data_IF_791853305676
#
_entry.id   IF_791853305676
#
_cell.length_a   1.000
_cell.length_b   1.000
_cell.length_c   1.000
_cell.angle_alpha   90.00
_cell.angle_beta   90.00
_cell.angle_gamma   90.00
#
_symmetry.space_group_name_H-M   'P 1'
#
loop_
_entity.id
_entity.type
_entity.pdbx_description
1 polymer ?
#
# COMPACT_ATOMS: atom_id res chain seq x y z
N UNK A 1 -32.69 -61.47 -9.16
CA UNK A 1 -32.94 -60.70 -10.58
C UNK A 1 -32.81 -60.04 -11.11
N UNK A 2 -31.68 -60.38 -11.74
CA UNK A 2 -31.84 -60.17 -13.38
C UNK A 2 -32.52 -58.91 -13.96
N UNK A 3 -31.35 -58.61 -15.10
CA UNK A 3 -30.65 -58.51 -16.17
C UNK A 3 -30.04 -57.98 -16.65
N UNK A 4 -28.67 -57.47 -17.01
CA UNK A 4 -28.01 -57.74 -18.29
C UNK A 4 -28.23 -56.86 -19.71
N UNK A 5 -27.25 -55.92 -19.37
CA UNK A 5 -26.22 -55.94 -20.79
C UNK A 5 -26.63 -54.82 -21.81
N UNK A 6 -25.91 -53.87 -22.33
CA UNK A 6 -24.50 -54.01 -23.80
C UNK A 6 -24.62 -52.61 -23.93
N UNK A 7 -23.40 -53.10 -24.23
CA UNK A 7 -22.41 -51.52 -25.20
C UNK A 7 -21.69 -52.47 -26.28
N UNK A 8 -21.28 -51.94 -27.73
CA UNK A 8 -20.39 -50.91 -27.82
C UNK A 8 -20.62 -50.38 -29.32
N UNK A 9 -20.04 -49.12 -29.27
CA UNK A 9 -19.59 -48.90 -30.66
C UNK A 9 -19.05 -48.09 -31.40
N UNK A 10 -17.79 -48.47 -31.49
CA UNK A 10 -16.52 -47.26 -32.02
C UNK A 10 -17.28 -46.59 -33.47
N UNK A 11 -16.77 -46.04 -33.82
CA UNK A 11 -16.79 -45.20 -35.17
C UNK A 11 -15.74 -44.51 -35.54
N UNK A 12 -14.66 -45.12 -35.91
CA UNK A 12 -13.54 -43.99 -36.63
C UNK A 12 -13.86 -43.38 -37.47
N UNK A 13 -13.68 -42.55 -38.59
CA UNK A 13 -13.74 -41.59 -39.76
C UNK A 13 -12.31 -40.89 -39.31
N UNK A 14 -11.67 -41.17 -40.26
CA UNK A 14 -10.27 -40.22 -41.14
C UNK A 14 -11.26 -39.45 -42.35
N UNK A 15 -10.92 -38.71 -42.30
CA UNK A 15 -10.99 -37.84 -43.95
C UNK A 15 -9.59 -37.13 -43.88
N UNK A 16 -8.92 -37.06 -45.41
CA UNK A 16 -7.97 -36.63 -45.53
C UNK A 16 -7.79 -35.58 -46.54
N UNK A 17 -6.56 -34.75 -46.10
CA UNK A 17 -6.05 -34.08 -46.91
C UNK A 17 -7.02 -33.43 -48.80
N UNK A 18 -6.77 -32.14 -48.25
CA UNK A 18 -7.23 -31.82 -50.12
C UNK A 18 -6.33 -29.99 -49.79
N UNK A 19 -4.30 -30.21 -50.49
CA UNK A 19 -4.00 -29.48 -51.16
C UNK A 19 -4.15 -28.55 -52.08
N UNK A 20 -4.19 -27.65 -52.10
CA UNK A 20 -4.17 -26.77 -53.44
C UNK A 20 -3.71 -25.25 -53.42
N UNK A 21 -2.56 -25.32 -54.06
CA UNK A 21 -1.43 -23.92 -54.56
C UNK A 21 -2.66 -23.59 -55.27
N UNK A 22 -1.88 -22.07 -55.63
CA UNK A 22 -2.27 -20.98 -56.77
C UNK A 22 -1.34 -19.70 -56.48
N UNK A 23 -0.25 -20.63 -57.25
CA UNK A 23 0.68 -19.17 -57.71
C UNK A 23 0.03 -18.52 -59.10
N UNK A 24 0.83 -17.32 -59.36
CA UNK A 24 0.57 -16.37 -60.48
C UNK A 24 0.01 -15.52 -60.21
N UNK A 25 0.24 -14.29 -60.06
CA UNK A 25 1.74 -13.53 -60.94
C UNK A 25 1.13 -12.11 -60.61
N UNK A 26 2.52 -11.52 -61.24
CA UNK A 26 3.13 -9.90 -61.81
C UNK A 26 2.75 -8.81 -61.26
N UNK A 27 3.81 -8.27 -60.83
CA UNK A 27 4.86 -7.20 -61.62
C UNK A 27 4.03 -6.31 -61.45
N UNK A 28 4.48 -4.76 -60.73
CA UNK A 28 4.07 -3.85 -61.06
C UNK A 28 4.78 -2.76 -59.93
N UNK A 29 6.20 -2.42 -60.77
CA UNK A 29 7.05 -1.31 -60.05
C UNK A 29 6.10 -0.14 -60.27
N UNK A 30 6.24 0.33 -58.65
CA UNK A 30 5.94 1.28 -58.15
C UNK A 30 6.60 1.96 -56.88
N UNK A 31 7.71 2.91 -56.91
CA UNK A 31 8.68 3.57 -55.86
C UNK A 31 7.25 4.55 -55.15
N UNK A 32 7.19 4.00 -54.00
CA UNK A 32 6.30 4.95 -53.14
C UNK A 32 7.04 4.92 -51.97
N UNK A 33 6.68 6.21 -51.72
CA UNK A 33 8.02 7.05 -50.43
C UNK A 33 7.38 6.49 -49.04
N UNK A 34 8.40 5.51 -48.28
CA UNK A 34 8.13 5.14 -47.35
C UNK A 34 7.34 6.76 -46.19
N UNK A 35 5.96 6.84 -46.50
CA UNK A 35 5.75 7.61 -45.00
C UNK A 35 5.92 6.48 -43.86
N UNK A 36 6.20 7.78 -43.15
CA UNK A 36 6.57 6.98 -41.39
C UNK A 36 5.69 6.13 -40.74
N UNK A 37 5.86 5.36 -40.04
CA UNK A 37 5.48 4.18 -39.16
C UNK A 37 4.38 5.41 -38.81
N UNK A 38 3.50 5.10 -38.94
CA UNK A 38 2.20 4.89 -37.31
C UNK A 38 2.64 4.34 -36.56
N UNK A 39 3.00 4.39 -35.40
CA UNK A 39 3.39 3.79 -34.33
C UNK A 39 1.65 3.11 -33.78
N UNK A 40 0.77 2.05 -33.98
CA UNK A 40 -0.01 1.47 -33.12
C UNK A 40 -0.19 2.10 -31.75
N UNK A 41 -1.44 1.89 -31.96
CA UNK A 41 -1.97 2.05 -30.65
C UNK A 41 -1.29 1.58 -29.42
N UNK A 42 -0.50 1.88 -28.24
CA UNK A 42 0.16 1.22 -27.17
C UNK A 42 -0.63 1.68 -25.51
N UNK A 43 -1.46 0.48 -25.18
CA UNK A 43 -1.95 0.42 -24.22
C UNK A 43 -0.75 -0.48 -23.11
N UNK A 44 -0.64 0.75 -22.17
CA UNK A 44 0.53 0.56 -20.92
C UNK A 44 -0.67 -0.04 -20.16
N UNK A 45 -0.30 -1.52 -19.29
CA UNK A 45 -1.25 -1.97 -18.44
C UNK A 45 -0.68 -1.37 -16.70
N UNK A 46 -1.07 -1.23 -15.60
CA UNK A 46 -0.85 -0.62 -14.47
C UNK A 46 -1.54 -1.16 -13.41
N UNK A 47 -1.07 -2.30 -12.58
CA UNK A 47 -1.42 -3.04 -11.69
C UNK A 47 -1.49 -2.08 -10.33
N UNK A 48 -2.56 -1.81 -9.46
CA UNK A 48 -2.96 -1.05 -8.50
C UNK A 48 -3.60 -2.08 -7.57
N UNK A 49 -3.61 -0.95 -6.25
CA UNK A 49 -4.43 -1.69 -5.09
C UNK A 49 -5.77 -1.08 -4.86
N UNK A 50 -5.73 0.57 -5.31
CA UNK A 50 -6.96 0.98 -4.97
C UNK A 50 -8.04 0.68 -5.65
N UNK A 51 -8.83 0.64 -4.67
CA UNK A 51 -10.26 -0.10 -4.57
C UNK A 51 -11.64 0.85 -4.43
N UNK A 52 -11.26 2.17 -3.87
CA UNK A 52 -12.66 2.81 -3.60
C UNK A 52 -12.80 3.79 -4.79
N UNK A 53 -13.98 4.24 -5.08
CA UNK A 53 -15.02 4.47 -6.08
C UNK A 53 -14.05 6.39 -6.19
N UNK A 54 -14.12 7.01 -5.01
CA UNK A 54 -13.39 8.17 -5.55
C UNK A 54 -11.63 7.69 -5.94
N UNK A 55 -10.82 6.83 -5.30
CA UNK A 55 -9.52 7.33 -5.51
C UNK A 55 -9.45 6.44 -6.84
N UNK A 56 -10.43 5.47 -7.52
CA UNK A 56 -10.48 5.13 -8.58
C UNK A 56 -10.53 6.17 -9.81
N UNK A 57 -11.73 7.09 -9.31
CA UNK A 57 -11.87 8.50 -10.31
C UNK A 57 -10.78 8.86 -10.07
N UNK A 58 -10.26 9.44 -9.79
CA UNK A 58 -8.96 10.67 -9.14
C UNK A 58 -7.72 9.66 -10.14
N UNK A 59 -7.60 8.48 -10.08
CA UNK A 59 -6.52 7.77 -10.52
C UNK A 59 -7.31 8.13 -11.79
N UNK A 60 -8.31 7.29 -13.08
CA UNK A 60 -8.35 7.96 -14.01
C UNK A 60 -8.16 9.27 -14.63
N UNK A 61 -8.84 10.57 -13.77
CA UNK A 61 -8.47 11.65 -14.05
C UNK A 61 -7.03 11.93 -14.40
N UNK A 62 -6.13 11.35 -14.32
CA UNK A 62 -4.61 11.69 -13.54
C UNK A 62 -3.97 10.95 -14.89
N UNK A 63 -3.86 9.92 -15.52
CA UNK A 63 -4.57 8.83 -16.67
C UNK A 63 -4.56 9.55 -17.88
N UNK A 64 -5.91 10.10 -17.99
CA UNK A 64 -6.28 10.68 -18.94
C UNK A 64 -5.76 11.76 -19.16
N UNK A 65 -5.23 12.59 -18.08
CA UNK A 65 -4.07 13.89 -18.76
C UNK A 65 -3.18 13.78 -19.12
N UNK A 66 -1.90 12.54 -19.06
CA UNK A 66 -1.21 11.48 -19.47
C UNK A 66 -1.54 11.47 -20.82
N UNK A 67 -2.65 10.88 -21.22
CA UNK A 67 -3.09 10.21 -22.85
C UNK A 67 -3.07 11.45 -23.35
N UNK A 68 -3.55 12.33 -22.82
CA UNK A 68 -3.98 13.57 -23.60
C UNK A 68 -2.52 14.37 -24.53
N UNK A 69 -1.36 14.51 -23.30
CA UNK A 69 -0.16 14.75 -23.74
C UNK A 69 0.74 13.39 -24.73
N UNK A 70 0.27 12.06 -24.52
CA UNK A 70 0.65 11.24 -25.57
C UNK A 70 0.01 10.58 -26.26
N UNK A 71 -0.53 11.07 -27.23
CA UNK A 71 -1.44 10.60 -28.39
C UNK A 71 -0.90 9.01 -28.93
N UNK A 72 -1.43 8.13 -28.97
CA UNK A 72 -1.18 7.01 -29.11
C UNK A 72 -1.16 6.34 -27.98
N UNK A 73 -1.21 6.87 -27.03
CA UNK A 73 -0.81 5.96 -26.02
C UNK A 73 -1.86 5.88 -24.92
N UNK A 74 -2.74 4.04 -24.65
CA UNK A 74 -3.85 4.39 -23.23
C UNK A 74 -3.09 3.62 -22.09
N UNK A 75 -3.89 3.98 -20.77
CA UNK A 75 -3.56 3.58 -19.58
C UNK A 75 -4.64 2.70 -19.63
N UNK A 76 -4.62 1.61 -18.72
CA UNK A 76 -5.53 0.79 -18.63
C UNK A 76 -4.88 0.08 -17.32
N UNK A 77 -6.12 0.10 -16.09
CA UNK A 77 -5.87 -0.24 -14.65
C UNK A 77 -5.86 -1.44 -14.58
N UNK A 78 -4.92 -2.06 -13.76
CA UNK A 78 -5.63 -3.61 -13.50
C UNK A 78 -5.16 -3.79 -11.85
N UNK A 79 -6.52 -4.49 -11.04
CA UNK A 79 -6.88 -4.38 -10.03
C UNK A 79 -6.57 -5.70 -9.30
N UNK A 80 -5.71 -5.10 -8.18
CA UNK A 80 -6.02 -6.69 -7.00
C UNK A 80 -6.34 -6.17 -5.71
N UNK A 81 -6.72 -7.05 -4.68
CA UNK A 81 -6.87 -6.52 -3.28
C UNK A 81 -5.34 -6.35 -2.70
N UNK A 82 -5.27 -5.60 -1.61
CA UNK A 82 -4.22 -4.98 -0.75
C UNK A 82 -3.32 -6.03 -0.74
N UNK A 83 -3.84 -7.26 -0.03
CA UNK A 83 -3.41 -8.38 0.82
C UNK A 83 -3.35 -9.60 -0.53
N UNK A 84 -3.56 -9.53 -1.62
CA UNK A 84 -3.62 -10.34 -2.91
C UNK A 84 -2.89 -9.46 -3.82
N UNK A 85 -1.96 -8.48 -3.92
CA UNK A 85 -1.12 -7.98 -4.75
C UNK A 85 -0.18 -8.57 -4.59
N UNK A 86 0.46 -8.53 -4.19
CA UNK A 86 2.16 -9.56 -4.42
C UNK A 86 2.09 -10.53 -5.07
N UNK A 87 1.28 -11.50 -4.92
CA UNK A 87 1.50 -12.69 -4.93
C UNK A 87 0.35 -12.65 -6.86
N UNK A 88 -0.50 -11.93 -7.09
CA UNK A 88 -0.70 -11.78 -8.24
C UNK A 88 0.18 -10.97 -9.08
N UNK A 89 0.75 -10.21 -8.86
CA UNK A 89 2.21 -9.59 -9.66
C UNK A 89 3.17 -10.48 -9.98
N UNK A 90 3.37 -11.40 -9.29
CA UNK A 90 4.52 -12.46 -9.04
C UNK A 90 3.92 -13.34 -9.97
N UNK A 91 2.66 -14.18 -9.96
CA UNK A 91 1.58 -14.85 -10.64
C UNK A 91 1.51 -14.60 -12.14
N UNK A 92 1.13 -12.89 -12.48
CA UNK A 92 0.95 -12.36 -13.53
C UNK A 92 2.55 -12.53 -14.38
N UNK A 93 3.23 -12.21 -13.67
CA UNK A 93 5.41 -11.84 -13.71
C UNK A 93 5.90 -13.51 -14.36
N UNK A 94 5.03 -14.46 -13.62
CA UNK A 94 5.86 -15.82 -13.75
C UNK A 94 5.30 -16.85 -15.08
N UNK A 95 3.50 -16.25 -15.32
CA UNK A 95 2.84 -16.45 -16.46
C UNK A 95 3.31 -15.90 -18.03
N UNK A 96 4.12 -14.73 -18.19
CA UNK A 96 4.34 -14.44 -19.19
C UNK A 96 3.17 -13.27 -19.34
N UNK A 97 2.23 -13.09 -18.29
CA UNK A 97 1.32 -11.78 -18.64
C UNK A 97 1.20 -10.66 -17.74
N UNK A 98 2.86 -10.38 -17.36
CA UNK A 98 2.97 -9.25 -16.50
C UNK A 98 2.49 -7.61 -17.25
N UNK A 99 2.19 -6.92 -15.98
CA UNK A 99 1.93 -5.14 -15.97
C UNK A 99 2.85 -4.94 -16.89
N UNK A 100 2.77 -3.65 -17.54
CA UNK A 100 3.97 -2.88 -17.64
C UNK A 100 4.22 -1.72 -16.35
N UNK A 101 3.85 -1.37 -15.42
CA UNK A 101 3.99 -0.61 -14.89
C UNK A 101 2.82 -1.33 -13.39
N UNK A 102 3.46 -1.56 -12.29
CA UNK A 102 3.33 -1.86 -11.08
C UNK A 102 3.39 -0.99 -9.52
N UNK A 103 2.16 -0.87 -8.96
CA UNK A 103 2.25 -0.05 -7.53
C UNK A 103 3.51 -1.29 -6.46
N UNK A 104 4.24 -0.71 -5.74
CA UNK A 104 4.51 -2.13 -5.02
C UNK A 104 4.33 -1.44 -3.75
N UNK A 105 4.01 -2.68 -2.91
CA UNK A 105 3.62 -2.52 -1.39
C UNK A 105 5.09 -3.01 -0.90
N UNK A 106 6.08 -1.59 -0.11
CA UNK A 106 7.26 -1.56 0.40
C UNK A 106 7.72 -2.26 0.93
N UNK A 107 7.13 -3.40 1.53
CA UNK A 107 7.81 -4.38 2.04
C UNK A 107 8.02 -5.57 1.23
N UNK A 108 7.62 -6.09 -0.07
CA UNK A 108 7.61 -6.35 -1.12
C UNK A 108 8.64 -6.31 -2.09
N UNK A 109 9.37 -4.78 -2.02
CA UNK A 109 10.22 -3.88 -2.68
C UNK A 109 11.64 -5.16 -2.92
N UNK A 110 12.13 -5.40 -1.96
CA UNK A 110 13.04 -6.24 -1.97
C UNK A 110 13.13 -7.76 -2.50
N UNK A 111 11.69 -8.21 -2.20
CA UNK A 111 11.43 -9.52 -2.86
C UNK A 111 11.47 -9.55 -4.71
N UNK A 112 10.64 -8.12 -4.63
CA UNK A 112 10.48 -8.27 -6.64
C UNK A 112 12.18 -7.79 -7.34
N UNK A 113 12.57 -7.08 -6.72
CA UNK A 113 14.16 -7.14 -7.04
C UNK A 113 14.87 -8.50 -6.99
N UNK A 114 15.02 -9.13 -5.80
CA UNK A 114 15.47 -10.26 -5.65
C UNK A 114 14.83 -11.13 -6.79
N UNK A 115 13.86 -11.75 -7.07
CA UNK A 115 13.39 -12.04 -8.23
C UNK A 115 13.30 -11.61 -9.83
N UNK A 116 14.29 -10.50 -9.48
CA UNK A 116 14.77 -9.71 -10.90
C UNK A 116 12.74 -9.44 -11.97
N UNK A 117 12.04 -9.17 -11.16
CA UNK A 117 10.59 -9.42 -12.14
C UNK A 117 10.59 -7.65 -12.45
N UNK A 118 11.27 -7.10 -11.70
CA UNK A 118 11.88 -5.30 -11.95
C UNK A 118 12.40 -4.83 -13.00
N UNK A 119 12.29 -3.79 -13.97
CA UNK A 119 13.34 -3.23 -14.78
C UNK A 119 14.62 -2.21 -14.03
N UNK A 120 15.69 -2.45 -14.36
CA UNK A 120 16.76 -1.51 -13.85
C UNK A 120 16.47 -0.35 -14.32
N UNK A 121 16.15 0.76 -13.77
CA UNK A 121 16.52 2.47 -13.95
C UNK A 121 17.22 3.14 -13.98
N UNK A 122 18.63 2.80 -13.91
CA UNK A 122 19.75 3.47 -13.06
C UNK A 122 20.18 3.75 -14.39
N UNK A 123 19.69 3.55 -15.64
CA UNK A 123 20.83 4.39 -17.27
C UNK A 123 19.50 5.45 -17.44
N UNK A 124 18.08 5.42 -16.25
CA UNK A 124 17.08 6.32 -17.22
C UNK A 124 18.04 7.99 -16.88
N UNK A 125 17.55 8.70 -17.53
CA UNK A 125 17.36 10.44 -17.36
C UNK A 125 16.64 10.67 -16.35
N UNK A 126 16.58 10.37 -15.12
CA UNK A 126 15.90 10.84 -13.85
C UNK A 126 15.99 12.34 -13.61
N UNK A 127 15.31 12.90 -13.21
CA UNK A 127 15.32 14.32 -12.86
C UNK A 127 15.61 14.56 -11.43
N UNK A 128 16.34 14.17 -10.99
CA UNK A 128 16.69 13.64 -9.65
C UNK A 128 16.98 15.02 -8.46
N UNK A 129 17.32 16.06 -9.45
CA UNK A 129 16.96 17.51 -8.44
C UNK A 129 15.72 17.90 -8.51
N UNK A 130 14.68 17.54 -8.90
CA UNK A 130 13.28 17.75 -8.58
C UNK A 130 12.62 17.07 -7.66
N UNK A 131 12.90 16.36 -6.99
CA UNK A 131 12.58 15.60 -5.89
C UNK A 131 12.95 15.70 -4.65
N UNK A 132 12.93 15.67 -3.62
CA UNK A 132 13.16 15.90 -2.58
C UNK A 132 14.19 15.12 -1.68
N UNK A 133 14.57 15.58 -0.93
CA UNK A 133 15.92 14.95 -0.47
C UNK A 133 15.86 13.00 -0.40
N UNK A 134 16.35 12.65 -0.54
CA UNK A 134 16.55 11.18 0.20
C UNK A 134 15.39 10.16 -0.22
N UNK A 135 14.17 10.45 -1.32
CA UNK A 135 13.31 10.32 -1.88
C UNK A 135 13.64 9.00 -3.03
N UNK A 136 14.33 9.03 -3.41
CA UNK A 136 15.19 8.38 -4.70
C UNK A 136 15.44 7.20 -3.98
N UNK A 137 16.55 7.52 -2.66
CA UNK A 137 17.03 6.21 -2.26
C UNK A 137 15.71 5.02 -1.81
N UNK A 138 14.65 5.46 -1.61
CA UNK A 138 13.30 4.74 -1.21
C UNK A 138 13.31 3.54 -2.40
N UNK A 139 12.99 4.22 -3.81
CA UNK A 139 13.47 3.10 -4.82
C UNK A 139 14.55 2.46 -5.20
N UNK A 140 15.73 2.43 -3.99
CA UNK A 140 16.66 1.91 -4.84
C UNK A 140 17.34 0.55 -3.86
N UNK A 141 17.86 -1.16 -4.32
CA UNK A 141 18.41 -1.70 -3.62
C UNK A 141 19.82 -1.70 -4.09
N UNK A 142 20.53 -2.40 -3.50
CA UNK A 142 22.23 -2.05 -3.61
C UNK A 142 22.46 -1.33 -4.74
N UNK A 143 22.24 0.02 -4.42
CA UNK A 143 22.91 1.17 -5.13
C UNK A 143 21.88 1.59 -6.30
N UNK A 144 21.29 0.77 -6.96
CA UNK A 144 20.45 0.23 -8.33
C UNK A 144 19.09 1.40 -8.11
N UNK A 145 18.71 1.71 -9.02
CA UNK A 145 17.61 2.32 -9.04
C UNK A 145 16.21 1.45 -9.64
N UNK A 146 15.16 1.15 -9.10
CA UNK A 146 14.11 0.20 -9.50
C UNK A 146 12.79 0.65 -9.56
N UNK A 147 12.53 1.46 -8.57
CA UNK A 147 11.23 1.89 -8.74
C UNK A 147 11.55 3.76 -8.56
N UNK A 148 10.74 4.08 -9.04
CA UNK A 148 10.22 5.87 -8.41
C UNK A 148 9.46 6.26 -7.67
N UNK A 149 9.13 7.09 -6.75
CA UNK A 149 8.09 7.23 -5.62
C UNK A 149 7.34 8.33 -5.93
N UNK A 150 6.10 8.09 -5.93
CA UNK A 150 4.77 8.42 -6.57
C UNK A 150 4.73 9.73 -5.82
N UNK A 151 4.25 9.09 -4.02
CA UNK A 151 4.01 10.22 -3.03
C UNK A 151 4.76 9.37 -1.60
N UNK A 152 4.66 9.91 -0.74
CA UNK A 152 5.66 9.55 0.46
C UNK A 152 4.56 10.27 1.85
N UNK A 153 4.00 9.87 2.75
CA UNK A 153 3.54 10.12 3.65
C UNK A 153 3.76 9.89 4.90
N UNK A 154 3.36 9.70 6.16
CA UNK A 154 3.41 9.33 7.65
C UNK A 154 2.10 8.89 7.85
N UNK A 155 1.55 8.24 9.04
CA UNK A 155 0.09 8.27 9.44
C UNK A 155 -0.13 9.14 10.32
N UNK A 156 -1.22 9.11 11.02
CA UNK A 156 -1.85 10.42 11.87
C UNK A 156 -3.26 9.50 12.36
N UNK A 157 -3.43 10.53 13.60
CA UNK A 157 -4.77 9.73 14.51
C UNK A 157 -5.64 10.88 13.99
N UNK A 158 -6.59 9.78 13.20
CA UNK A 158 -7.73 11.49 13.01
C UNK A 158 -8.88 11.23 13.95
N UNK A 159 -9.67 12.11 14.53
CA UNK A 159 -10.36 12.06 15.56
C UNK A 159 -11.97 13.08 15.53
N UNK A 160 -13.00 12.26 16.17
CA UNK A 160 -14.11 12.49 15.97
C UNK A 160 -14.52 14.16 17.20
N UNK A 161 -14.49 14.85 16.88
CA UNK A 161 -14.38 16.17 17.40
C UNK A 161 -15.97 15.98 18.23
N UNK A 162 -16.77 15.83 17.72
CA UNK A 162 -18.42 15.63 18.37
C UNK A 162 -18.51 14.76 19.43
N UNK A 163 -17.86 13.35 18.99
CA UNK A 163 -17.76 12.48 20.64
C UNK A 163 -16.47 12.62 21.57
N UNK A 164 -15.55 13.37 21.73
CA UNK A 164 -15.31 13.93 22.30
C UNK A 164 -15.26 15.34 23.38
N UNK A 165 -16.37 16.08 22.42
CA UNK A 165 -16.81 17.24 23.06
C UNK A 165 -18.48 16.63 23.62
N UNK A 166 -18.71 15.71 23.23
CA UNK A 166 -19.77 14.83 24.12
C UNK A 166 -19.47 13.91 25.69
N UNK A 167 -17.91 13.80 25.05
CA UNK A 167 -17.40 12.88 26.46
C UNK A 167 -16.77 13.92 27.71
N UNK A 168 -16.87 15.43 27.04
CA UNK A 168 -15.49 15.90 27.77
C UNK A 168 -14.07 16.10 28.02
N UNK A 169 -13.75 15.17 27.10
CA UNK A 169 -12.48 14.61 26.74
C UNK A 169 -11.65 15.90 25.68
N UNK A 170 -10.78 16.30 26.41
CA UNK A 170 -10.07 17.35 25.67
C UNK A 170 -9.16 16.87 24.54
N UNK A 171 -9.30 17.43 23.61
CA UNK A 171 -8.56 17.09 22.39
C UNK A 171 -6.88 16.49 22.26
N UNK A 172 -7.17 15.60 21.87
CA UNK A 172 -5.43 15.84 21.46
C UNK A 172 -4.39 16.42 21.11
N UNK A 173 -3.30 16.26 21.15
CA UNK A 173 -2.04 17.29 21.22
C UNK A 173 -1.22 16.67 20.52
N UNK A 174 0.03 17.50 19.73
CA UNK A 174 0.93 16.77 19.20
C UNK A 174 1.94 16.06 19.92
N UNK A 175 2.00 16.39 21.25
CA UNK A 175 3.04 16.00 22.10
C UNK A 175 2.06 14.49 23.23
N UNK A 176 1.19 14.36 22.61
CA UNK A 176 -0.05 13.12 23.19
C UNK A 176 1.10 12.22 23.13
N UNK A 177 0.40 11.36 24.36
CA UNK A 177 1.67 9.80 24.80
C UNK A 177 0.68 8.64 25.01
N UNK A 178 1.19 7.35 24.65
CA UNK A 178 0.01 6.15 24.72
C UNK A 178 -0.32 6.01 25.70
N UNK A 179 -0.24 7.35 26.78
CA UNK A 179 -0.55 6.66 28.09
C UNK A 179 -2.07 8.04 28.09
N UNK A 180 -2.30 8.89 26.98
CA UNK A 180 -3.01 9.84 27.03
C UNK A 180 -4.20 9.69 25.99
N UNK A 181 -3.57 8.66 24.71
CA UNK A 181 -4.26 8.07 24.02
C UNK A 181 -5.06 6.84 24.68
N UNK A 182 -4.83 6.04 25.66
CA UNK A 182 -5.06 5.15 26.33
C UNK A 182 -6.28 5.59 27.50
N UNK A 183 -6.27 7.02 28.00
CA UNK A 183 -7.07 7.24 28.87
C UNK A 183 -8.45 8.41 28.10
N UNK A 184 -8.08 8.65 26.75
CA UNK A 184 -9.03 9.22 25.93
C UNK A 184 -10.14 8.02 25.66
N UNK A 185 -9.26 7.12 24.68
CA UNK A 185 -9.83 5.63 24.63
C UNK A 185 -11.05 5.12 24.73
N UNK A 186 -10.28 5.10 26.49
CA UNK A 186 -11.15 4.54 27.49
C UNK A 186 -12.61 5.25 28.11
N UNK A 187 -12.27 6.57 28.07
CA UNK A 187 -13.50 7.67 28.44
C UNK A 187 -14.59 7.69 27.05
N UNK A 188 -14.22 7.31 26.06
CA UNK A 188 -15.01 7.25 24.53
C UNK A 188 -15.54 6.43 24.36
N UNK A 189 -14.98 4.91 24.89
CA UNK A 189 -15.88 3.96 24.81
C UNK A 189 -16.64 4.27 25.46
N UNK A 190 -18.00 3.90 25.19
CA UNK A 190 -19.33 3.35 25.40
C UNK A 190 -19.68 2.02 24.74
N UNK A 191 -20.43 1.26 26.37
CA UNK A 191 -21.36 0.44 26.32
C UNK A 191 -22.32 0.48 27.05
N UNK A 192 -23.42 -0.09 26.62
CA UNK A 192 -25.20 -0.05 26.68
C UNK A 192 -25.00 -1.89 26.52
N UNK A 193 -26.19 -2.02 27.56
CA UNK A 193 -26.91 -3.57 27.91
C UNK A 193 -25.77 -4.60 27.66
N UNK A 194 -24.00 -4.18 28.23
CA UNK A 194 -23.41 -5.30 28.53
C UNK A 194 -22.64 -5.26 26.81
N UNK A 195 -22.87 -4.54 25.36
CA UNK A 195 -22.13 -4.26 24.57
C UNK A 195 -21.52 -3.45 24.16
N UNK A 196 -20.33 -3.20 23.93
CA UNK A 196 -19.92 -1.87 23.37
C UNK A 196 -20.71 -1.51 21.78
N UNK A 197 -21.42 -0.20 22.27
CA UNK A 197 -22.09 0.59 21.40
C UNK A 197 -21.25 1.55 20.22
N UNK A 198 -20.05 2.40 20.68
CA UNK A 198 -19.10 3.17 20.78
C UNK A 198 -17.85 2.67 20.99
N UNK A 199 -16.24 2.33 20.31
CA UNK A 199 -15.17 2.18 20.37
C UNK A 199 -13.95 3.67 20.73
N UNK A 200 -13.39 3.58 21.39
CA UNK A 200 -12.51 4.91 21.54
C UNK A 200 -11.43 4.84 19.96
N UNK A 201 -11.10 3.48 19.17
CA UNK A 201 -10.05 3.30 18.38
C UNK A 201 -10.99 2.67 17.98
N UNK A 202 -10.88 2.65 16.08
CA UNK A 202 -11.11 1.85 14.75
C UNK A 202 -10.40 0.50 14.97
N UNK A 203 -9.16 0.71 14.53
CA UNK A 203 -7.56 -0.10 14.34
C UNK A 203 -6.68 0.75 14.93
N UNK A 204 -5.83 0.37 15.76
CA UNK A 204 -4.20 0.41 15.31
C UNK A 204 -3.62 -0.51 15.29
N UNK A 205 -2.65 -0.46 13.88
CA UNK A 205 -1.81 -1.03 13.30
C UNK A 205 -0.46 -1.61 14.28
N UNK A 206 0.10 -2.52 14.31
CA UNK A 206 1.17 -3.38 15.06
C UNK A 206 2.44 -2.72 14.52
N UNK A 207 2.37 -2.78 12.86
CA UNK A 207 3.47 -2.04 12.54
C UNK A 207 3.61 -0.41 13.04
N UNK A 208 2.68 0.00 12.94
CA UNK A 208 2.79 1.85 13.85
C UNK A 208 3.08 1.29 15.54
N UNK A 209 2.92 0.70 16.34
CA UNK A 209 2.64 0.64 17.21
C UNK A 209 4.61 -0.04 17.80
N UNK A 210 5.16 -0.96 16.76
CA UNK A 210 6.35 -1.25 16.59
C UNK A 210 7.36 -0.09 16.73
N UNK A 211 6.32 0.81 15.60
CA UNK A 211 8.07 1.91 15.14
C UNK A 211 7.89 3.05 16.09
N UNK A 212 6.79 3.13 17.29
CA UNK A 212 6.53 4.10 18.16
C UNK A 212 7.37 3.99 19.64
N UNK A 213 7.19 2.27 19.75
CA UNK A 213 7.79 1.72 20.55
C UNK A 213 9.73 1.49 20.56
N UNK A 214 9.98 1.78 18.91
CA UNK A 214 10.99 1.10 18.91
C UNK A 214 11.55 -0.27 18.52
N UNK A 215 10.25 -1.17 18.54
CA UNK A 215 10.33 -2.24 17.71
C UNK A 215 10.38 -2.57 16.32
N UNK A 216 11.09 -3.27 15.82
CA UNK A 216 10.61 -4.04 14.14
C UNK A 216 10.72 -5.54 14.27
N UNK A 217 10.35 -5.78 13.06
CA UNK A 217 9.90 -7.48 12.75
C UNK A 217 11.48 -7.94 12.56
N UNK A 218 12.49 -7.70 11.55
CA UNK A 218 13.76 -7.38 11.61
C UNK A 218 15.22 -6.21 11.38
N UNK A 219 16.09 -6.42 11.74
CA UNK A 219 16.98 -4.76 12.08
C UNK A 219 16.77 -4.42 10.50
N UNK A 220 16.95 -3.04 10.57
CA UNK A 220 17.15 -2.63 9.22
C UNK A 220 18.16 -3.11 8.10
N UNK A 221 19.05 -3.01 8.60
CA UNK A 221 20.11 -4.43 7.64
C UNK A 221 19.44 -5.77 7.39
N UNK A 222 18.31 -6.26 7.72
CA UNK A 222 17.79 -7.37 7.52
C UNK A 222 18.48 -8.60 8.36
N UNK A 223 19.66 -8.56 8.93
CA UNK A 223 20.26 -9.75 9.46
C UNK A 223 19.68 -10.17 11.01
N UNK A 224 19.05 -9.32 12.09
CA UNK A 224 18.47 -9.78 12.74
C UNK A 224 16.98 -9.73 12.69
N UNK A 225 16.65 -11.06 13.69
CA UNK A 225 15.20 -11.32 13.91
C UNK A 225 14.63 -10.31 15.11
N UNK A 226 14.07 -9.31 15.33
CA UNK A 226 13.79 -8.14 16.47
C UNK A 226 12.20 -8.04 16.80
N UNK A 227 11.53 -8.92 16.50
CA UNK A 227 10.12 -9.24 16.89
C UNK A 227 10.16 -9.56 18.08
N UNK A 228 11.06 -10.39 18.72
CA UNK A 228 11.14 -10.85 19.92
C UNK A 228 11.89 -9.71 20.90
N UNK A 229 12.24 -8.54 20.58
CA UNK A 229 12.98 -7.74 21.42
C UNK A 229 12.12 -7.19 22.71
N UNK A 230 12.77 -6.67 23.83
CA UNK A 230 11.70 -5.90 25.00
C UNK A 230 10.42 -5.09 24.26
N UNK A 231 11.45 -4.39 23.43
CA UNK A 231 10.27 -3.09 22.71
C UNK A 231 9.32 -3.73 21.35
N UNK A 232 9.63 -4.59 20.78
CA UNK A 232 8.90 -5.11 19.82
C UNK A 232 7.37 -6.08 20.37
N UNK A 233 7.68 -7.36 21.95
CA UNK A 233 6.97 -7.39 22.71
C UNK A 233 5.65 -6.80 23.47
N UNK A 234 6.59 -5.64 23.72
CA UNK A 234 5.92 -4.63 24.47
C UNK A 234 4.61 -3.69 23.53
N UNK A 235 4.91 -3.42 22.23
CA UNK A 235 4.07 -2.73 21.58
C UNK A 235 2.60 -3.96 21.14
N UNK A 236 3.43 -5.32 20.92
CA UNK A 236 2.50 -5.79 20.13
C UNK A 236 1.18 -6.31 21.68
N UNK A 237 1.82 -6.31 22.69
CA UNK A 237 0.89 -6.62 24.02
C UNK A 237 0.12 -5.53 24.05
N UNK A 238 0.46 -4.45 24.05
CA UNK A 238 -0.10 -3.18 23.94
C UNK A 238 -1.48 -3.13 23.14
N UNK A 239 -1.18 -3.68 21.56
CA UNK A 239 -2.15 -3.88 20.78
C UNK A 239 -3.21 -4.94 21.38
N UNK A 240 -2.84 -6.04 21.76
CA UNK A 240 -3.56 -7.18 22.06
C UNK A 240 -4.58 -6.59 23.49
N UNK A 241 -3.67 -5.27 24.06
CA UNK A 241 -4.45 -4.43 25.52
C UNK A 241 -5.27 -4.21 25.09
N UNK A 242 -5.61 -3.21 24.45
CA UNK A 242 -6.45 -2.28 23.35
C UNK A 242 -7.96 -3.10 22.96
N UNK A 243 -7.58 -4.23 22.68
CA UNK A 243 -8.89 -5.05 22.28
C UNK A 243 -9.43 -5.84 23.31
N UNK A 244 -8.23 -6.68 24.09
CA UNK A 244 -8.68 -7.89 25.20
C UNK A 244 -8.93 -7.58 26.68
N UNK A 245 -7.98 -6.79 26.50
CA UNK A 245 -8.10 -5.53 28.23
C UNK A 245 -8.87 -4.84 28.48
N UNK A 246 -8.52 -3.46 27.67
CA UNK A 246 -9.04 -2.08 27.66
C UNK A 246 -10.79 -2.46 27.00
N UNK A 247 -10.82 -2.70 25.79
CA UNK A 247 -11.94 -2.98 25.16
C UNK A 247 -12.48 -1.71 24.28
N UNK A 248 -11.12 -1.02 23.72
CA UNK A 248 -10.92 0.12 23.21
C UNK A 248 -11.47 0.36 21.81
N UNK A 249 -10.52 -0.69 21.53
CA UNK A 249 -10.91 -1.49 20.13
C UNK A 249 -11.30 -2.70 19.56
N UNK A 250 -12.14 -2.51 18.71
CA UNK A 250 -12.79 -3.93 18.53
C UNK A 250 -12.38 -5.17 18.46
N UNK A 251 -12.76 -6.22 18.10
CA UNK A 251 -12.54 -7.89 18.36
C UNK A 251 -12.84 -7.66 15.84
N UNK A 252 -12.15 -8.24 15.94
CA UNK A 252 -12.13 -8.65 14.22
C UNK A 252 -14.12 -9.71 13.96
N UNK A 253 -14.33 -9.94 14.60
CA UNK A 253 -15.99 -10.48 15.13
C UNK A 253 -16.63 -9.02 15.62
N UNK A 254 -16.60 -8.47 15.99
CA UNK A 254 -17.35 -7.04 16.15
C UNK A 254 -17.36 -5.95 14.73
N UNK A 255 -16.04 -5.89 14.72
CA UNK A 255 -16.03 -4.87 13.26
C UNK A 255 -16.28 -5.74 11.69
N UNK A 256 -16.69 -7.01 12.16
CA UNK A 256 -17.40 -7.91 10.74
C UNK A 256 -18.52 -7.36 9.91
N UNK A 257 -18.37 -7.43 8.83
CA UNK A 257 -19.39 -6.41 7.72
C UNK A 257 -19.34 -5.04 8.08
N UNK A 258 -18.27 -4.55 8.84
CA UNK A 258 -18.50 -2.62 9.12
C UNK A 258 -16.87 -2.42 8.37
N UNK A 259 -17.24 -1.92 7.10
CA UNK A 259 -16.26 -1.42 6.31
C UNK A 259 -15.42 0.00 7.00
N UNK A 260 -16.35 0.70 7.77
CA UNK A 260 -15.56 1.89 8.61
C UNK A 260 -16.23 2.24 9.78
N UNK A 261 -15.57 1.80 10.79
CA UNK A 261 -16.27 2.26 12.18
C UNK A 261 -16.41 3.84 12.84
N UNK A 262 -15.10 4.59 11.78
CA UNK A 262 -15.10 6.09 12.31
C UNK A 262 -16.18 7.01 11.42
N UNK A 263 -16.13 6.37 10.15
CA UNK A 263 -17.04 7.44 9.12
C UNK A 263 -18.67 6.78 9.68
N UNK A 264 -19.12 5.78 10.54
CA UNK A 264 -20.17 5.65 10.67
C UNK A 264 -20.90 5.89 12.21
N UNK A 265 -19.88 6.42 12.88
CA UNK A 265 -19.79 7.14 13.89
C UNK A 265 -19.86 5.92 15.08
N UNK A 266 -19.10 4.99 14.98
CA UNK A 266 -19.13 4.17 15.83
C UNK A 266 -17.51 3.49 16.73
N UNK A 267 -16.48 4.99 15.90
CA UNK A 267 -15.19 4.89 16.53
C UNK A 267 -14.97 6.51 16.82
N UNK A 268 -13.97 6.99 17.68
CA UNK A 268 -14.06 7.95 17.98
C UNK A 268 -12.66 8.44 17.55
N UNK A 269 -11.85 7.31 17.31
CA UNK A 269 -10.67 7.37 16.45
C UNK A 269 -10.15 6.46 15.64
N UNK A 270 -9.83 7.04 14.45
CA UNK A 270 -8.83 5.84 13.08
C UNK A 270 -7.38 6.19 13.37
N UNK A 271 -6.67 5.25 13.04
CA UNK A 271 -5.85 5.83 12.20
C UNK A 271 -5.54 6.02 11.12
N UNK A 272 -5.19 7.17 9.78
CA UNK A 272 -5.51 7.69 8.91
C UNK A 272 -4.15 8.15 8.32
N UNK A 273 -4.30 7.98 6.82
CA UNK A 273 -3.10 8.88 5.87
C UNK A 273 -4.26 9.80 5.08
N UNK A 274 -3.30 11.03 4.40
CA UNK A 274 -3.93 11.41 3.42
C UNK A 274 -4.89 11.04 2.49
N UNK A 275 -4.64 10.29 1.92
CA UNK A 275 -5.42 9.10 1.23
C UNK A 275 -6.95 8.82 1.71
N UNK A 276 -6.71 9.14 3.13
CA UNK A 276 -8.20 8.58 3.52
C UNK A 276 -9.32 10.28 3.98
N UNK A 277 -8.44 11.52 3.89
CA UNK A 277 -9.40 12.73 4.27
C UNK A 277 -10.34 13.20 3.16
N UNK A 278 -10.15 12.85 2.02
CA UNK A 278 -11.02 12.89 0.82
C UNK A 278 -12.30 12.24 0.93
N UNK A 279 -12.47 11.08 1.42
CA UNK A 279 -13.50 10.11 1.82
C UNK A 279 -13.90 10.71 2.97
N UNK A 280 -13.34 11.17 3.51
CA UNK A 280 -13.72 11.26 5.49
C UNK A 280 -14.50 12.74 5.39
N UNK A 281 -14.02 13.77 4.54
CA UNK A 281 -14.50 15.02 4.47
C UNK A 281 -15.70 15.12 3.54
N UNK A 282 -16.15 14.01 2.54
CA UNK A 282 -17.26 13.44 2.16
C UNK A 282 -18.04 13.44 2.64
N UNK A 283 -18.04 12.25 3.85
CA UNK A 283 -19.04 11.03 3.86
C UNK A 283 -19.31 11.53 5.48
N UNK A 284 -18.28 12.08 6.21
CA UNK A 284 -18.53 12.56 7.52
C UNK A 284 -19.32 13.37 7.99
N UNK A 285 -20.33 13.10 8.99
CA UNK A 285 -21.81 13.60 9.43
C UNK A 285 -21.45 14.80 10.57
N UNK A 286 -19.78 14.32 10.73
CA UNK A 286 -19.61 15.10 12.39
C UNK A 286 -18.11 15.61 12.01
N UNK A 287 -18.00 16.78 12.69
CA UNK A 287 -16.80 17.69 12.95
C UNK A 287 -14.86 16.57 13.51
N UNK A 288 -14.50 16.83 12.16
CA UNK A 288 -13.06 15.54 12.56
C UNK A 288 -11.70 16.33 12.09
N UNK A 289 -10.57 15.87 12.63
CA UNK A 289 -9.47 16.50 12.66
C UNK A 289 -8.24 15.45 12.95
N UNK A 290 -7.35 15.81 12.47
CA UNK A 290 -5.98 15.03 12.96
C UNK A 290 -4.96 15.16 14.00
N UNK A 291 -4.08 14.64 14.61
CA UNK A 291 -2.80 15.06 15.18
C UNK A 291 -2.11 14.09 14.64
N UNK A 292 -0.69 14.15 15.03
CA UNK A 292 0.44 13.09 14.94
C UNK A 292 0.39 12.13 15.41
N UNK A 293 0.42 10.83 15.69
CA UNK A 293 0.75 10.20 16.05
C UNK A 293 0.90 10.03 17.74
N UNK A 294 0.49 9.17 18.72
CA UNK A 294 0.59 9.35 19.72
C UNK A 294 2.27 8.64 20.35
N UNK A 295 3.21 9.48 21.33
CA UNK A 295 4.35 9.10 21.18
C UNK A 295 4.31 8.02 21.66
N UNK A 296 5.35 6.83 21.68
CA UNK A 296 5.77 5.74 22.27
C UNK A 296 6.91 5.85 23.26
N UNK A 297 7.85 4.78 22.86
CA UNK A 297 9.49 5.25 23.91
C UNK A 297 10.16 5.31 22.95
N UNK A 298 10.24 5.40 21.57
CA UNK A 298 10.51 6.18 20.72
C UNK A 298 10.19 7.18 20.16
N UNK A 299 9.68 8.01 20.86
CA UNK A 299 9.17 9.33 20.74
C UNK A 299 7.84 9.79 19.58
N UNK A 300 7.74 10.90 19.74
CA UNK A 300 6.34 10.98 18.00
C UNK A 300 6.85 10.70 16.95
N UNK A 301 6.93 9.45 16.70
CA UNK A 301 7.37 8.81 15.42
C UNK A 301 6.55 8.05 14.95
N UNK A 302 6.43 7.96 13.37
CA UNK A 302 5.23 7.30 12.55
C UNK A 302 6.04 6.64 11.38
N UNK A 303 5.36 5.12 10.95
CA UNK A 303 5.81 4.45 9.90
C UNK A 303 5.71 5.49 8.78
N UNK A 304 6.47 5.35 7.99
CA UNK A 304 6.58 6.23 6.78
C UNK A 304 5.55 5.01 6.03
N UNK A 305 4.86 5.76 5.24
CA UNK A 305 4.01 5.19 4.13
C UNK A 305 4.36 6.05 2.91
N UNK A 306 5.09 5.13 1.71
CA UNK A 306 5.30 5.58 0.47
C UNK A 306 5.06 4.66 -0.75
N UNK A 307 4.75 4.91 -1.66
CA UNK A 307 4.13 4.58 -2.88
C UNK A 307 5.47 4.52 -4.13
N UNK A 308 5.98 3.33 -3.78
CA UNK A 308 7.06 2.56 -5.31
C UNK A 308 6.51 2.36 -6.37
N UNK A 309 6.59 3.08 -7.37
CA UNK A 309 6.24 2.56 -8.77
C UNK A 309 7.39 1.91 -9.69
N UNK A 310 7.59 0.69 -10.03
CA UNK A 310 8.12 -0.05 -10.94
C UNK A 310 8.20 -0.56 -12.01
N UNK A 311 8.39 -0.56 -13.25
CA UNK A 311 8.49 -1.21 -14.59
C UNK A 311 8.55 -2.58 -14.39
N UNK A 312 7.23 -3.29 -15.33
CA UNK A 312 7.63 -4.65 -15.23
C UNK A 312 8.59 -5.39 -15.98
N UNK A 313 9.76 -6.17 -15.79
CA UNK A 313 10.93 -6.07 -16.81
C UNK A 313 10.47 -6.94 -18.25
N UNK A 314 9.15 -7.71 -17.93
CA UNK A 314 8.82 -8.31 -18.97
C UNK A 314 8.01 -7.21 -20.25
N UNK A 315 7.71 -5.37 -19.77
CA UNK A 315 6.95 -4.76 -20.90
C UNK A 315 7.56 -4.98 -22.61
N UNK A 316 6.69 -4.85 -23.13
CA UNK A 316 6.78 -4.60 -24.11
C UNK A 316 7.04 -2.90 -24.67
N UNK A 317 6.52 -2.29 -23.85
CA UNK A 317 6.96 -0.61 -24.34
C UNK A 317 7.67 0.07 -23.22
N UNK A 318 8.71 -0.32 -22.73
CA UNK A 318 9.72 0.13 -21.32
C UNK A 318 9.79 1.62 -21.80
N UNK A 319 10.02 2.47 -23.11
CA UNK A 319 10.07 3.62 -23.24
C UNK A 319 8.82 4.87 -22.79
N UNK A 320 7.50 4.11 -23.18
CA UNK A 320 6.19 4.56 -22.90
C UNK A 320 5.79 4.27 -21.20
N UNK A 321 6.22 3.27 -20.87
CA UNK A 321 6.36 3.25 -19.52
C UNK A 321 7.33 3.64 -18.23
N UNK A 322 7.89 4.28 -19.19
CA UNK A 322 9.31 5.08 -18.35
C UNK A 322 8.35 6.68 -18.48
N UNK A 323 7.98 7.43 -19.57
CA UNK A 323 7.58 8.35 -19.65
C UNK A 323 6.09 8.26 -18.90
N UNK A 324 4.74 6.86 -18.56
CA UNK A 324 4.34 7.07 -17.83
C UNK A 324 5.25 7.02 -16.10
N UNK A 325 5.89 6.53 -15.81
CA UNK A 325 6.27 6.57 -14.62
C UNK A 325 6.91 7.71 -14.27
N UNK A 326 7.62 8.67 -14.96
CA UNK A 326 7.90 9.97 -14.87
C UNK A 326 6.65 11.14 -14.72
N UNK A 327 5.73 10.63 -15.51
CA UNK A 327 4.37 11.28 -15.35
C UNK A 327 3.91 11.24 -13.83
N UNK A 328 4.26 10.39 -13.53
CA UNK A 328 3.06 10.00 -11.98
C UNK A 328 4.40 10.14 -10.70
N UNK A 329 5.80 10.40 -11.09
CA UNK A 329 6.77 10.70 -9.98
C UNK A 329 7.21 11.76 -9.92
N UNK A 330 7.27 12.53 -11.42
CA UNK A 330 7.82 14.01 -11.06
C UNK A 330 7.41 15.14 -12.03
N UNK A 331 6.37 14.43 -12.66
CA UNK A 331 5.64 15.19 -14.11
C UNK A 331 4.38 16.13 -13.20
N UNK A 332 4.03 16.39 -14.44
CA UNK A 332 2.26 17.02 -14.26
C UNK A 332 1.63 16.27 -13.56
N UNK A 333 1.48 14.54 -13.24
CA UNK A 333 0.71 13.42 -12.29
C UNK A 333 0.93 14.46 -10.94
N UNK A 334 2.26 14.98 -10.49
CA UNK A 334 2.19 15.20 -9.38
C UNK A 334 1.48 16.21 -9.07
N UNK A 335 1.75 17.31 -9.88
CA UNK A 335 0.71 18.90 -9.75
C UNK A 335 -1.02 18.02 -9.58
N UNK A 336 -1.39 17.38 -10.55
CA UNK A 336 -2.91 17.01 -10.33
C UNK A 336 -2.88 16.08 -9.06
N UNK A 337 -1.87 15.49 -8.45
CA UNK A 337 -2.19 14.86 -7.38
C UNK A 337 -2.69 15.87 -6.24
N UNK A 338 -2.02 16.88 -6.12
CA UNK A 338 -2.44 18.28 -5.12
C UNK A 338 -3.78 18.15 -5.14
N UNK A 339 -4.28 18.50 -6.30
CA UNK A 339 -5.79 18.92 -6.33
C UNK A 339 -6.74 17.73 -6.62
N UNK A 340 -5.57 16.59 -6.20
CA UNK A 340 -7.18 15.22 -6.42
C UNK A 340 -6.98 14.54 -5.05
N UNK A 341 -5.78 14.78 -4.69
CA UNK A 341 -5.43 13.74 -3.02
C UNK A 341 -5.78 12.54 -3.00
N UNK A 342 -4.49 11.72 -3.16
CA UNK A 342 -4.54 10.61 -2.06
C UNK A 342 -2.91 10.39 -1.05
N UNK A 343 -2.12 11.47 -1.76
CA UNK A 343 -1.13 11.44 -0.86
C UNK A 343 -0.35 12.56 -1.24
N UNK A 344 1.03 12.91 0.16
CA UNK A 344 2.22 13.86 -0.32
C UNK A 344 2.78 14.07 -1.32
N UNK A 345 3.03 14.74 -2.40
CA UNK A 345 3.71 14.83 -3.49
C UNK A 345 5.18 15.20 -3.19
N UNK A 346 5.75 14.10 -3.61
CA UNK A 346 7.70 13.95 -3.78
C UNK A 346 8.89 14.83 -4.27
N UNK A 347 8.11 15.60 -4.91
CA UNK A 347 8.79 16.92 -5.51
C UNK A 347 8.89 18.30 -4.54
N UNK A 348 9.87 18.83 -4.83
CA UNK A 348 10.29 20.27 -4.39
C UNK A 348 9.06 21.02 -4.52
N UNK A 349 9.08 21.27 -5.56
CA UNK A 349 7.96 21.99 -6.17
C UNK A 349 6.35 22.24 -5.41
N UNK A 350 6.29 20.79 -5.13
CA UNK A 350 4.88 20.49 -4.58
C UNK A 350 5.00 20.26 -3.16
N UNK A 351 5.95 20.36 -2.59
CA UNK A 351 6.22 20.00 -0.80
C UNK A 351 5.24 21.16 0.33
N UNK A 352 5.52 22.03 0.20
CA UNK A 352 4.92 23.10 0.61
C UNK A 352 3.25 23.33 0.22
N UNK A 353 2.39 22.53 -0.59
CA UNK A 353 1.16 22.40 -0.96
C UNK A 353 0.10 21.66 -0.05
N UNK A 354 0.75 20.96 0.85
CA UNK A 354 0.24 20.30 1.66
C UNK A 354 -1.08 21.10 2.36
N UNK A 355 -1.40 21.90 2.94
CA UNK A 355 -1.64 22.52 3.62
C UNK A 355 -2.75 23.15 2.20
N UNK A 356 -2.78 23.29 1.06
CA UNK A 356 -3.57 24.11 0.05
C UNK A 356 -4.65 22.48 -0.15
N UNK A 357 -4.13 21.32 -0.01
CA UNK A 357 -4.84 20.52 0.05
C UNK A 357 -6.18 20.44 -0.65
N UNK A 358 -7.19 20.37 -1.43
CA UNK A 358 -8.56 20.40 -1.04
C UNK A 358 -9.13 19.50 -0.10
N UNK A 359 -10.16 19.77 1.03
CA UNK A 359 -10.39 18.77 1.85
C UNK A 359 -9.28 18.55 3.11
N UNK A 360 -8.57 18.85 3.06
CA UNK A 360 -7.18 19.22 4.09
C UNK A 360 -7.86 19.08 5.70
N UNK A 361 -7.82 18.49 6.68
CA UNK A 361 -8.25 18.87 8.11
C UNK A 361 -7.98 20.04 8.38
N UNK A 362 -8.09 20.80 9.34
CA UNK A 362 -7.74 21.84 10.37
C UNK A 362 -6.08 22.09 10.71
N UNK A 363 -6.05 20.62 10.84
CA UNK A 363 -4.18 20.26 11.32
C UNK A 363 -3.47 19.57 10.37
N UNK A 364 -3.49 19.97 8.88
CA UNK A 364 -2.50 19.19 8.25
C UNK A 364 -1.25 19.40 8.01
N UNK A 365 -1.10 20.58 8.65
CA UNK A 365 0.32 21.11 8.43
C UNK A 365 0.76 20.57 9.58
N UNK A 366 0.55 20.17 10.85
CA UNK A 366 1.20 19.08 11.46
C UNK A 366 2.40 17.53 10.66
N UNK A 367 1.22 17.29 9.68
CA UNK A 367 1.81 16.06 8.65
C UNK A 367 3.04 16.68 7.80
N UNK A 368 3.21 18.25 7.31
CA UNK A 368 3.97 18.70 6.86
C UNK A 368 5.36 18.83 7.74
N UNK A 369 4.78 18.96 9.38
CA UNK A 369 5.86 19.42 10.22
C UNK A 369 6.87 17.63 10.57
N UNK A 370 5.88 16.71 10.45
CA UNK A 370 6.82 15.58 10.93
C UNK A 370 7.44 15.33 9.77
N UNK A 371 7.49 15.59 8.45
CA UNK A 371 7.97 14.73 7.49
C UNK A 371 9.06 15.88 7.17
N UNK A 372 9.06 16.82 7.68
CA UNK A 372 9.89 17.99 7.44
C UNK A 372 11.29 17.57 8.87
N UNK A 373 10.66 17.09 9.87
CA UNK A 373 11.25 16.45 10.97
C UNK A 373 11.98 15.56 10.86
N UNK A 374 11.94 14.13 10.19
CA UNK A 374 12.24 13.57 9.72
C UNK A 374 11.58 12.31 10.77
N UNK A 375 10.93 12.69 11.15
CA UNK A 375 10.15 11.97 12.30
C UNK A 375 8.85 10.59 11.88
N UNK A 376 9.43 9.78 10.59
CA UNK A 376 9.10 8.54 9.66
C UNK A 376 9.88 7.82 9.82
N UNK A 377 10.04 6.86 9.98
CA UNK A 377 10.53 5.50 10.07
C UNK A 377 10.44 4.59 9.07
N UNK A 378 10.95 3.88 8.68
CA UNK A 378 11.12 3.33 7.40
C UNK A 378 11.17 1.52 8.37
N UNK A 379 9.69 0.91 7.76
CA UNK A 379 9.66 -0.46 8.56
C UNK A 379 10.12 -1.21 8.18
N UNK A 380 10.75 -1.31 6.87
CA UNK A 380 11.06 -2.63 5.81
C UNK A 380 12.54 -2.33 5.75
N UNK A 381 13.32 -3.39 5.75
CA UNK A 381 14.35 -3.23 5.11
C UNK A 381 14.06 -3.92 3.71
N UNK A 382 15.19 -3.16 2.61
CA UNK A 382 14.79 -3.88 1.51
C UNK A 382 15.61 -5.39 1.07
N UNK A 383 15.73 -6.29 2.25
CA UNK A 383 15.64 -8.10 1.82
C UNK A 383 14.35 -8.81 0.89
N UNK A 384 15.19 -9.59 0.11
CA UNK A 384 14.17 -10.67 -0.38
C UNK A 384 13.04 -11.09 0.49
N UNK A 385 13.90 -11.82 1.09
CA UNK A 385 13.40 -12.48 2.72
C UNK A 385 12.16 -11.72 3.14
N UNK A 386 12.04 -10.22 3.69
CA UNK A 386 11.26 -9.44 4.99
C UNK A 386 9.66 -9.96 3.90
N UNK A 387 9.08 -9.04 3.17
CA UNK A 387 7.78 -10.16 3.18
C UNK A 387 7.32 -11.43 3.47
N UNK A 388 8.19 -12.81 3.31
CA UNK A 388 8.00 -13.77 3.66
C UNK A 388 8.01 -13.97 5.39
N UNK A 389 9.28 -13.34 6.02
CA UNK A 389 9.23 -13.08 7.36
C UNK A 389 7.73 -12.21 7.96
N UNK A 390 7.75 -11.70 7.21
CA UNK A 390 6.10 -10.67 7.86
C UNK A 390 5.08 -11.21 7.87
N UNK A 391 5.25 -12.36 6.34
CA UNK A 391 3.76 -13.13 6.29
C UNK A 391 3.82 -14.57 7.52
N UNK A 392 4.67 -14.42 8.03
CA UNK A 392 4.82 -15.48 8.60
C UNK A 392 4.75 -15.04 10.48
N UNK A 393 4.73 -14.02 10.60
CA UNK A 393 4.74 -13.34 11.86
C UNK A 393 3.22 -13.09 11.94
N UNK A 394 2.90 -12.15 10.90
CA UNK A 394 1.44 -11.35 10.87
C UNK A 394 0.58 -12.92 11.52
N UNK A 395 0.09 -13.75 11.45
CA UNK A 395 -0.65 -14.68 11.81
C UNK A 395 -0.83 -15.60 13.63
N UNK A 396 0.83 -15.07 13.28
CA UNK A 396 0.82 -15.23 15.60
C UNK A 396 0.17 -14.44 16.18
N UNK A 397 0.65 -12.52 15.39
CA UNK A 397 0.00 -11.40 15.93
C UNK A 397 -1.26 -11.46 15.72
N UNK A 398 -1.76 -11.83 14.98
CA UNK A 398 -3.72 -12.53 14.77
C UNK A 398 -4.14 -13.25 15.77
N UNK A 399 -3.14 -14.00 15.88
CA UNK A 399 -3.87 -15.08 17.13
C UNK A 399 -3.00 -14.41 18.48
N UNK A 400 -2.61 -14.13 18.70
CA UNK A 400 -2.52 -12.89 19.70
C UNK A 400 -3.61 -12.46 20.59
N UNK A 401 -4.19 -11.75 19.31
CA UNK A 401 -5.05 -10.39 19.58
C UNK A 401 -6.17 -11.55 19.25
N UNK A 402 -6.62 -12.28 18.69
CA UNK A 402 -7.98 -13.16 18.77
C UNK A 402 -8.09 -13.77 19.80
N UNK A 403 -6.66 -14.93 20.46
CA UNK A 403 -6.95 -15.53 21.25
C UNK A 403 -6.41 -15.08 23.53
N UNK A 404 -6.15 -14.06 23.21
CA UNK A 404 -5.87 -13.11 24.33
C UNK A 404 -4.24 -13.85 24.60
N UNK A 405 -3.29 -14.06 23.59
CA UNK A 405 -2.58 -15.30 24.19
C UNK A 405 -1.28 -14.11 24.79
N UNK A 406 -0.43 -15.08 25.23
CA UNK A 406 0.98 -14.35 26.07
C UNK A 406 2.32 -13.59 24.80
N UNK A 407 2.28 -12.57 24.34
CA UNK A 407 3.21 -12.21 23.47
C UNK A 407 4.42 -12.07 23.15
N UNK A 408 4.77 -12.28 24.53
CA UNK A 408 6.68 -12.83 25.12
C UNK A 408 6.68 -13.91 24.17
N UNK A 409 5.72 -15.06 24.88
CA UNK A 409 5.98 -16.40 24.35
C UNK A 409 5.42 -16.85 23.19
N UNK A 410 4.61 -16.10 22.56
CA UNK A 410 4.29 -16.03 20.96
C UNK A 410 5.85 -15.72 20.33
N UNK A 411 5.80 -14.69 20.52
CA UNK A 411 7.03 -13.73 19.39
C UNK A 411 8.05 -14.32 19.56
N UNK A 412 8.52 -14.96 21.03
CA UNK A 412 9.89 -15.75 20.96
C UNK A 412 9.71 -16.89 20.06
N UNK A 413 8.69 -17.62 20.66
CA UNK A 413 8.52 -19.21 19.41
C UNK A 413 8.64 -18.80 17.70
N UNK A 414 8.03 -17.85 17.62
CA UNK A 414 8.00 -17.44 15.79
C UNK A 414 9.45 -16.85 15.39
N UNK A 415 10.30 -16.19 16.49
CA UNK A 415 11.36 -15.35 16.23
C UNK A 415 12.75 -16.41 15.98
N UNK A 416 12.58 -17.79 17.02
CA UNK A 416 13.34 -18.61 17.40
C UNK A 416 12.86 -19.58 15.49
N UNK A 417 12.05 -19.93 15.14
CA UNK A 417 11.66 -20.31 14.04
C UNK A 417 12.31 -19.46 12.67
N UNK A 418 12.00 -18.39 12.39
CA UNK A 418 12.81 -17.57 11.52
C UNK A 418 14.05 -17.68 11.66
N UNK A 419 14.83 -17.38 12.78
CA UNK A 419 16.11 -17.51 12.64
C UNK A 419 16.69 -18.77 12.15
N UNK A 420 16.20 -20.07 12.51
CA UNK A 420 16.46 -21.40 12.39
C UNK A 420 16.55 -21.14 10.58
N UNK A 421 15.31 -20.65 10.45
CA UNK A 421 14.88 -21.11 8.44
C UNK A 421 15.84 -19.93 7.63
N UNK A 422 15.86 -18.79 8.29
CA UNK A 422 16.73 -17.61 7.21
C UNK A 422 18.10 -17.45 7.44
N UNK A 423 18.41 -18.20 8.32
CA UNK A 423 20.10 -18.16 9.09
C UNK A 423 20.39 -16.64 9.64
N UNK A 424 19.37 -15.72 9.77
CA UNK A 424 19.49 -14.75 10.70
C UNK A 424 19.36 -14.68 12.27
N UNK A 425 20.05 -13.78 12.77
CA UNK A 425 20.47 -13.68 14.24
C UNK A 425 19.15 -13.32 14.74
#
# INVERSE_FOLDING_TARGET
MSKKKKGPSILLLTFIFALSAFLAGCSGSGSEKSSGDAKGDVTLRILVWNNNPEGTKLENEIFQAFEKENPGVKVKMVYAPYDKFNDKFLTMSAGGDQPDLVWIQPAAFGQFVGKGVLMDLSDKDIKKDEYMPNVLELGQVDGKQYALIRDASTFQMGYNKDMFDAAGVPYPTDEWTWDDFLAAAKKLTKVEGGKTVQFGMENYYTGELLVQNGGSFVSQDGKKVTIDSPESIEAVQFGSDLINKHKVQPTSAQSQGMSNLFLSGKAAMKLMGPWDWADTAKNATFKWDIVPMPAGKAGNVSAAAYLPIGIGKGTKHPEEAFKLLEFLSSGKGQDLQIDTISAVPVVKRNAEKIVDMKNAPENADSLATLLQEGKTVMNAPYTPEYAEIQSKIQPVIDNINLKNLDAEKELKKIADQIRKEYGLE
#
